data_IF_978887827484
#
_entry.id   IF_978887827484
#
_cell.length_a   1.000
_cell.length_b   1.000
_cell.length_c   1.000
_cell.angle_alpha   90.00
_cell.angle_beta   90.00
_cell.angle_gamma   90.00
#
_symmetry.space_group_name_H-M   'P 1'
#
loop_
_entity.id
_entity.type
_entity.pdbx_description
1 polymer ?
#
# COMPACT_ATOMS: atom_id res chain seq x y z
N UNK A 1 6.91 -12.72 52.37
CA UNK A 1 7.43 -12.01 51.29
C UNK A 1 7.04 -12.41 50.19
N UNK A 2 6.54 -10.98 49.22
CA UNK A 2 5.76 -11.50 48.03
C UNK A 2 6.69 -10.43 46.80
N UNK A 3 7.36 -11.21 46.27
CA UNK A 3 8.00 -10.54 45.16
C UNK A 3 7.29 -8.87 44.25
N UNK A 4 8.15 -7.95 44.37
CA UNK A 4 7.60 -7.06 43.73
C UNK A 4 7.79 -7.21 42.11
N UNK A 5 7.20 -7.77 41.41
CA UNK A 5 6.96 -7.57 39.87
C UNK A 5 7.44 -6.17 39.40
N UNK A 6 8.47 -5.50 39.19
CA UNK A 6 9.10 -4.14 39.15
C UNK A 6 8.69 -4.49 37.16
N UNK A 7 7.49 -4.21 36.75
CA UNK A 7 6.90 -3.85 35.36
C UNK A 7 7.72 -2.56 35.01
N UNK A 8 8.59 -2.45 33.67
CA UNK A 8 9.54 -1.37 33.38
C UNK A 8 8.36 -0.54 32.64
N UNK A 9 8.12 0.48 33.45
CA UNK A 9 7.22 1.17 32.01
C UNK A 9 8.28 1.49 30.75
N UNK A 10 9.14 1.28 30.62
CA UNK A 10 9.80 1.60 29.65
C UNK A 10 9.72 1.37 28.21
N UNK A 11 9.45 0.35 28.47
CA UNK A 11 9.24 -0.97 27.41
C UNK A 11 8.03 -0.66 26.46
N UNK A 12 6.63 -0.73 26.92
CA UNK A 12 5.58 -0.19 26.34
C UNK A 12 5.69 0.83 25.08
N UNK A 13 6.05 2.10 24.90
CA UNK A 13 5.69 3.09 24.18
C UNK A 13 6.69 2.98 22.81
N UNK A 14 7.39 2.31 22.85
CA UNK A 14 8.04 1.58 20.87
C UNK A 14 7.44 0.52 20.31
N UNK A 15 7.00 -0.03 21.40
CA UNK A 15 5.77 -1.48 20.36
C UNK A 15 4.51 -0.62 20.19
N UNK A 16 3.74 0.55 20.88
CA UNK A 16 2.68 1.37 20.41
C UNK A 16 2.85 1.92 19.13
N UNK A 17 4.12 2.49 19.59
CA UNK A 17 4.66 3.55 18.07
C UNK A 17 4.77 2.88 16.73
N UNK A 18 4.94 1.58 17.00
CA UNK A 18 5.63 0.88 15.83
C UNK A 18 4.20 -0.10 15.37
N UNK A 19 3.36 -0.51 16.38
CA UNK A 19 2.12 -0.63 15.73
C UNK A 19 1.46 0.45 15.16
N UNK A 20 1.21 1.54 15.33
CA UNK A 20 0.15 2.15 15.12
C UNK A 20 0.94 2.94 13.34
N UNK A 21 1.98 3.01 13.21
CA UNK A 21 2.89 3.21 11.94
C UNK A 21 2.38 2.22 11.27
N UNK A 22 2.32 0.84 11.40
CA UNK A 22 2.09 -0.50 10.20
C UNK A 22 0.45 -0.22 10.18
N UNK A 23 -0.54 0.09 11.37
CA UNK A 23 -2.05 0.22 10.55
C UNK A 23 -2.01 1.28 9.85
N UNK A 24 -1.64 2.46 10.42
CA UNK A 24 -1.38 3.68 9.16
C UNK A 24 -1.17 3.22 7.48
N UNK A 25 0.22 2.68 7.57
CA UNK A 25 0.73 1.88 6.08
C UNK A 25 -0.19 1.47 5.64
N UNK A 26 -0.86 0.30 6.03
CA UNK A 26 -1.94 -0.40 5.88
C UNK A 26 -3.30 0.31 5.41
N UNK A 27 -3.40 0.76 6.16
CA UNK A 27 -4.95 1.58 5.49
C UNK A 27 -4.65 2.78 4.48
N UNK A 28 -3.27 3.28 4.09
CA UNK A 28 -3.15 3.87 3.22
C UNK A 28 -3.09 3.18 1.99
N UNK A 29 -2.76 2.34 2.45
CA UNK A 29 -2.58 0.80 0.78
C UNK A 29 -3.66 0.43 0.87
N UNK A 30 -4.91 0.12 1.63
CA UNK A 30 -5.95 -0.56 1.59
C UNK A 30 -7.34 0.78 1.03
N UNK A 31 -6.56 2.16 1.29
CA UNK A 31 -7.70 3.72 0.88
C UNK A 31 -7.19 3.57 -0.39
N UNK A 32 -5.83 3.78 -1.38
CA UNK A 32 -5.26 4.00 -2.49
C UNK A 32 -5.70 2.71 -2.93
N UNK A 33 -5.64 1.14 -3.74
CA UNK A 33 -6.43 0.40 -3.50
C UNK A 33 -7.84 0.26 -3.86
N UNK A 34 -8.32 0.69 -3.12
CA UNK A 34 -10.25 0.60 -3.20
C UNK A 34 -10.34 2.30 -4.06
N UNK A 35 -9.73 3.01 -4.59
CA UNK A 35 -9.65 4.27 -4.91
C UNK A 35 -9.35 4.43 -6.18
N UNK A 36 -9.08 3.31 -6.91
CA UNK A 36 -7.68 2.86 -7.72
C UNK A 36 -8.58 1.96 -8.59
N UNK A 37 -9.53 1.32 -8.26
CA UNK A 37 -10.32 -0.46 -8.48
C UNK A 37 -11.85 1.14 -8.70
N UNK A 38 -12.52 2.02 -8.34
CA UNK A 38 -13.39 2.59 -8.23
C UNK A 38 -12.70 3.75 -9.65
N UNK A 39 -11.64 3.79 -9.93
CA UNK A 39 -11.01 5.04 -10.86
C UNK A 39 -11.58 3.84 -12.17
N UNK A 40 -11.23 2.94 -12.09
CA UNK A 40 -10.94 1.67 -12.95
C UNK A 40 -12.11 1.24 -13.42
N UNK A 41 -13.19 1.09 -12.57
CA UNK A 41 -14.61 0.79 -12.63
C UNK A 41 -15.09 2.32 -13.41
N UNK A 42 -15.07 3.54 -13.54
CA UNK A 42 -15.11 4.58 -14.28
C UNK A 42 -14.38 5.00 -15.39
N UNK A 43 -13.57 4.00 -15.53
CA UNK A 43 -12.57 4.27 -16.94
C UNK A 43 -11.46 5.35 -16.64
N UNK A 44 -11.11 6.25 -15.85
CA UNK A 44 -10.48 6.96 -15.85
C UNK A 44 -8.99 6.92 -15.27
N UNK A 45 -8.43 6.95 -16.38
CA UNK A 45 -6.83 6.16 -16.65
C UNK A 45 -5.92 7.25 -15.85
N UNK A 46 -6.97 8.77 -15.24
CA UNK A 46 -5.87 10.10 -14.82
C UNK A 46 -5.77 9.21 -13.33
N UNK A 47 -7.07 9.47 -12.69
CA UNK A 47 -7.06 9.01 -11.39
C UNK A 47 -6.48 7.52 -10.78
N UNK A 48 -6.54 6.62 -11.97
CA UNK A 48 -6.24 5.11 -12.00
C UNK A 48 -4.35 5.33 -11.74
N UNK A 49 -3.63 6.11 -12.79
CA UNK A 49 -2.60 6.35 -12.75
C UNK A 49 -1.93 6.83 -11.55
N UNK A 50 -2.45 8.05 -10.99
CA UNK A 50 -2.49 8.58 -9.80
C UNK A 50 -2.15 7.81 -8.84
N UNK A 51 -3.43 6.82 -8.36
CA UNK A 51 -3.62 5.75 -7.29
C UNK A 51 -2.44 4.67 -6.94
N UNK A 52 -1.84 4.51 -8.47
CA UNK A 52 -0.92 3.51 -8.96
C UNK A 52 0.55 4.79 -8.69
N UNK A 53 0.97 5.43 -8.73
CA UNK A 53 1.86 6.28 -8.56
C UNK A 53 2.07 5.98 -7.29
N UNK A 54 1.35 6.91 -6.14
CA UNK A 54 1.27 6.74 -4.87
C UNK A 54 1.45 5.74 -3.95
N UNK A 55 1.04 4.28 -4.51
CA UNK A 55 1.06 2.99 -4.35
C UNK A 55 2.84 2.41 -4.39
N UNK A 56 3.37 3.07 -5.48
CA UNK A 56 4.52 2.82 -5.64
C UNK A 56 5.92 3.81 -4.68
N UNK A 57 5.19 4.78 -4.32
CA UNK A 57 6.12 6.09 -3.85
C UNK A 57 5.74 5.07 -2.24
N UNK A 58 4.82 4.34 -2.15
CA UNK A 58 4.97 4.35 -0.75
C UNK A 58 5.69 3.22 -0.61
N UNK A 59 6.53 3.54 0.75
CA UNK A 59 8.17 2.56 1.49
C UNK A 59 7.73 2.21 3.00
N UNK A 60 7.35 1.24 3.18
CA UNK A 60 7.49 0.92 4.83
C UNK A 60 8.79 1.44 5.37
N UNK A 61 8.38 1.78 6.66
CA UNK A 61 9.79 2.72 7.14
C UNK A 61 10.85 1.28 7.66
N UNK A 62 11.83 1.93 7.70
CA UNK A 62 13.06 1.29 8.10
C UNK A 62 13.32 0.55 9.32
N UNK A 63 12.50 1.54 10.22
CA UNK A 63 12.51 0.94 12.08
C UNK A 63 11.54 -0.16 12.21
N UNK A 64 10.15 -0.62 10.94
CA UNK A 64 9.48 -1.49 11.44
C UNK A 64 10.56 -2.66 11.29
N UNK A 65 10.11 -3.88 11.82
CA UNK A 65 10.48 -5.65 11.45
C UNK A 65 10.55 -5.64 10.13
N UNK A 66 11.36 -6.49 9.77
CA UNK A 66 11.60 -6.80 9.39
C UNK A 66 10.77 -8.12 7.86
N UNK A 67 9.79 -8.64 8.91
CA UNK A 67 8.58 -9.68 8.86
C UNK A 67 7.66 -8.50 8.25
N UNK A 68 7.46 -7.66 9.12
CA UNK A 68 6.18 -6.50 8.98
C UNK A 68 6.40 -5.65 7.62
N UNK A 69 7.88 -5.26 6.92
CA UNK A 69 8.68 -4.75 6.17
C UNK A 69 7.91 -5.18 4.70
N UNK A 70 8.74 -6.51 5.00
CA UNK A 70 8.52 -7.71 3.54
C UNK A 70 6.80 -7.71 3.45
N UNK A 71 5.61 -8.23 4.96
CA UNK A 71 4.75 -8.44 4.58
C UNK A 71 3.53 -7.17 3.38
N UNK A 72 4.11 -5.79 3.77
CA UNK A 72 3.69 -4.47 3.45
C UNK A 72 4.34 -4.25 2.11
N UNK A 73 5.49 -4.64 1.82
CA UNK A 73 6.15 -4.60 0.56
C UNK A 73 5.07 -5.55 -0.65
N UNK A 74 5.39 -6.81 -0.05
CA UNK A 74 4.43 -7.88 -0.99
C UNK A 74 3.18 -7.81 -2.04
N UNK A 75 2.51 -7.13 -0.25
CA UNK A 75 0.98 -7.15 -0.23
C UNK A 75 0.90 -5.52 -1.64
N UNK A 76 1.52 -4.15 -1.45
CA UNK A 76 1.94 -3.36 -2.83
C UNK A 76 2.56 -3.37 -3.53
N UNK A 77 3.07 -4.83 -3.99
CA UNK A 77 3.99 -5.22 -5.22
C UNK A 77 3.03 -5.93 -5.53
N UNK A 78 2.00 -6.60 -5.20
CA UNK A 78 0.71 -7.17 -5.63
C UNK A 78 -0.33 -6.14 -6.29
N UNK A 79 -0.29 -5.45 -5.53
CA UNK A 79 -1.51 -4.34 -5.91
C UNK A 79 -1.14 -3.42 -7.22
N UNK A 80 -0.18 -2.89 -7.08
CA UNK A 80 1.20 -2.53 -8.80
C UNK A 80 0.94 -3.96 -9.02
N UNK A 81 0.81 -4.56 -9.46
CA UNK A 81 0.59 -5.21 -10.83
C UNK A 81 -0.39 -5.70 -11.26
N UNK A 82 -1.70 -5.65 -9.96
CA UNK A 82 -3.26 -5.73 -10.59
C UNK A 82 -3.67 -4.51 -11.13
N UNK A 83 -3.06 -3.63 -10.50
CA UNK A 83 -3.85 -2.06 -11.16
C UNK A 83 -2.84 -1.91 -12.44
N UNK A 84 -1.44 -2.14 -12.47
CA UNK A 84 -1.06 -1.69 -13.50
C UNK A 84 -1.51 -2.95 -14.80
N UNK A 85 -1.74 -3.63 -15.08
CA UNK A 85 -2.56 -4.46 -15.69
C UNK A 85 -3.62 -4.08 -16.37
N UNK A 86 -4.40 -3.28 -15.10
CA UNK A 86 -5.85 -2.87 -15.33
C UNK A 86 -5.93 -1.39 -16.34
N UNK A 87 -4.27 -0.04 -15.64
CA UNK A 87 -4.46 0.66 -16.68
C UNK A 87 -3.37 0.27 -17.91
N UNK A 88 -2.79 -0.81 -18.18
CA UNK A 88 -2.26 -1.28 -19.97
C UNK A 88 -3.58 -1.12 -20.61
N UNK A 89 -4.52 -2.01 -19.42
CA UNK A 89 -5.92 -2.40 -20.51
C UNK A 89 -6.79 -1.42 -20.71
N UNK A 90 -6.94 -0.48 -20.20
CA UNK A 90 -7.60 1.00 -20.29
C UNK A 90 -6.99 1.86 -21.60
N UNK A 91 -5.55 1.72 -20.88
CA UNK A 91 -4.63 2.54 -21.88
C UNK A 91 -4.66 2.03 -23.57
N UNK A 92 -4.97 0.59 -23.66
CA UNK A 92 -4.54 -0.25 -24.72
C UNK A 92 -6.42 0.29 -25.63
N UNK A 93 -7.46 0.42 -24.69
CA UNK A 93 -8.52 0.55 -25.14
C UNK A 93 -9.14 2.04 -25.36
N UNK A 94 -8.26 3.45 -24.90
CA UNK A 94 -8.59 4.14 -25.07
C UNK A 94 -7.87 4.80 -26.39
N UNK A 95 -6.89 4.12 -26.74
CA UNK A 95 -5.68 4.28 -27.91
C UNK A 95 -6.21 3.21 -28.58
N UNK A 96 -7.19 3.56 -29.73
CA UNK A 96 -7.55 2.44 -30.76
C UNK A 96 -6.54 2.76 -31.69
N UNK A 97 -5.80 1.23 -31.94
CA UNK A 97 -4.53 0.83 -32.64
C UNK A 97 -4.75 1.66 -34.16
N UNK A 98 -3.42 2.20 -33.80
CA UNK A 98 -3.02 2.52 -35.54
C UNK A 98 -2.80 1.56 -35.98
N UNK A 99 -3.18 0.17 -36.05
CA UNK A 99 -2.97 -1.09 -36.95
C UNK A 99 -3.53 -0.78 -37.92
N UNK A 100 -3.48 -0.11 -38.74
CA UNK A 100 -4.21 0.02 -40.31
C UNK A 100 -3.34 0.79 -40.92
N UNK A 101 -2.15 0.67 -41.37
CA UNK A 101 -1.67 1.24 -42.70
C UNK A 101 -0.33 0.18 -43.06
#
# INVERSE_FOLDING_TARGET
MLPIVVSDPTSQPIVDAQRSVIVDLDDVLWRDLREARVARNRSNIHDLRFHLTRLIALRPPRNLPPRARMKIAARRDKAILELGGDFLTLSNAATPRAQEV
#
